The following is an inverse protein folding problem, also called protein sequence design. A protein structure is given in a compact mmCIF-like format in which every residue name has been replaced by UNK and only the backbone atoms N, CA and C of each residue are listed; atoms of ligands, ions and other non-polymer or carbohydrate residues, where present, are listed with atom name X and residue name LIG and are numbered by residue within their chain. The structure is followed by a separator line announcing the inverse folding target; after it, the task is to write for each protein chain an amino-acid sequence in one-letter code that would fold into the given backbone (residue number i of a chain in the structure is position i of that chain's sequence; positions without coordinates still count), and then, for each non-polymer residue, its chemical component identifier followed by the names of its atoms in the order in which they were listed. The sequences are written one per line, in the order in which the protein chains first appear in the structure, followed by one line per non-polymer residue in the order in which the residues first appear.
data_IF_935543667780
#
_entry.id   IF_935543667780
#
_cell.length_a   1.000
_cell.length_b   1.000
_cell.length_c   1.000
_cell.angle_alpha   90.00
_cell.angle_beta   90.00
_cell.angle_gamma   90.00
#
_symmetry.space_group_name_H-M   'P 1'
#
loop_
_entity.id
_entity.type
_entity.pdbx_description
1 polymer ?
#
# COMPACT_ATOMS: atom_id res chain seq x y z
N UNK A 1 -18.97 36.75 -11.22
CA UNK A 1 -18.52 35.16 -11.51
C UNK A 1 -18.96 34.82 -13.20
N UNK A 2 -19.58 34.98 -13.62
CA UNK A 2 -19.96 34.57 -15.12
C UNK A 2 -18.59 34.84 -15.82
N UNK A 3 -18.33 35.98 -15.78
CA UNK A 3 -16.83 36.40 -16.90
C UNK A 3 -15.54 35.60 -16.48
N UNK A 4 -15.06 35.75 -15.12
CA UNK A 4 -14.49 34.65 -14.90
C UNK A 4 -14.62 33.26 -15.16
N UNK A 5 -15.94 32.78 -15.18
CA UNK A 5 -15.83 31.43 -15.37
C UNK A 5 -15.31 31.34 -17.11
N UNK A 6 -15.66 31.94 -17.79
CA UNK A 6 -15.12 31.82 -19.59
C UNK A 6 -13.92 32.16 -19.41
N UNK A 7 -13.38 32.34 -18.52
CA UNK A 7 -11.56 32.72 -18.63
C UNK A 7 -11.33 31.41 -18.23
N UNK A 8 -11.64 30.27 -17.28
CA UNK A 8 -11.75 28.98 -16.58
C UNK A 8 -12.04 28.39 -17.31
N UNK A 9 -13.36 28.38 -18.35
CA UNK A 9 -13.16 27.51 -19.59
C UNK A 9 -12.61 27.31 -20.56
N UNK A 10 -11.68 28.83 -21.03
CA UNK A 10 -11.13 29.03 -22.03
C UNK A 10 -9.79 28.37 -21.87
N UNK A 11 -8.99 28.35 -20.12
CA UNK A 11 -8.04 28.03 -19.92
C UNK A 11 -8.11 26.65 -19.96
N UNK A 12 -9.34 25.72 -19.67
CA UNK A 12 -9.56 24.15 -19.69
C UNK A 12 -9.78 24.10 -21.01
N UNK A 13 -10.10 24.28 -21.69
CA UNK A 13 -10.18 23.84 -23.57
C UNK A 13 -8.46 24.03 -23.96
N UNK A 14 -8.09 25.09 -23.96
CA UNK A 14 -6.60 24.91 -24.38
C UNK A 14 -5.70 24.25 -24.63
N UNK A 15 -5.63 23.39 -26.04
CA UNK A 15 -4.94 22.39 -26.81
C UNK A 15 -5.57 20.85 -26.55
N UNK A 16 -7.31 21.31 -25.99
CA UNK A 16 -7.74 19.66 -26.24
C UNK A 16 -7.61 19.00 -24.65
N UNK A 17 -6.48 19.27 -23.62
CA UNK A 17 -6.73 18.75 -22.53
C UNK A 17 -7.80 19.69 -21.58
N UNK A 18 -8.38 18.92 -21.05
CA UNK A 18 -8.61 18.85 -19.86
C UNK A 18 -7.90 19.08 -18.64
N UNK A 19 -8.18 20.03 -18.44
CA UNK A 19 -7.20 20.52 -17.09
C UNK A 19 -7.45 20.77 -15.63
N UNK A 20 -7.01 20.16 -14.30
CA UNK A 20 -7.63 20.48 -13.10
C UNK A 20 -7.14 21.74 -12.76
N UNK A 21 -8.16 22.09 -11.35
CA UNK A 21 -7.47 23.69 -11.11
C UNK A 21 -5.80 24.19 -10.87
N UNK A 22 -4.95 23.26 -10.48
CA UNK A 22 -3.55 24.22 -10.58
C UNK A 22 -3.16 23.96 -12.15
N UNK A 23 -3.26 23.20 -13.26
CA UNK A 23 -3.24 23.64 -14.53
C UNK A 23 -4.23 24.60 -15.24
N UNK A 24 -5.57 25.08 -14.83
CA UNK A 24 -5.93 25.87 -15.02
C UNK A 24 -5.35 27.50 -14.49
N UNK A 25 -4.99 27.18 -13.27
CA UNK A 25 -3.98 28.44 -12.73
C UNK A 25 -3.06 28.80 -13.32
N UNK A 26 -2.39 27.76 -14.04
CA UNK A 26 -1.08 27.93 -14.59
C UNK A 26 -1.35 28.63 -15.91
N UNK A 27 -2.35 28.25 -16.07
CA UNK A 27 -2.33 28.89 -17.96
C UNK A 27 -3.22 29.91 -17.68
N UNK A 28 -4.21 30.51 -16.84
CA UNK A 28 -4.52 32.05 -16.83
C UNK A 28 -3.34 32.50 -16.24
N UNK A 29 -2.14 32.59 -15.87
CA UNK A 29 -1.24 33.19 -15.56
C UNK A 29 0.14 33.27 -16.64
N UNK A 30 -0.22 32.27 -17.15
CA UNK A 30 0.44 32.71 -18.67
C UNK A 30 -0.54 33.75 -19.82
N UNK A 31 -2.05 33.85 -19.22
CA UNK A 31 -2.55 34.59 -20.04
C UNK A 31 -2.81 35.76 -20.08
N UNK A 32 -1.85 36.32 -18.67
CA UNK A 32 -1.75 37.80 -17.80
C UNK A 32 -2.72 37.36 -16.76
N UNK A 33 -3.49 36.45 -16.44
CA UNK A 33 -4.84 36.54 -15.33
C UNK A 33 -4.32 36.11 -14.21
N UNK A 34 -4.30 37.06 -13.47
CA UNK A 34 -4.23 36.43 -11.98
C UNK A 34 -5.53 36.13 -11.13
N UNK A 35 -5.67 34.45 -10.80
CA UNK A 35 -7.45 34.50 -10.30
C UNK A 35 -6.71 33.33 -8.86
N UNK A 36 -7.10 33.69 -8.27
CA UNK A 36 -6.68 32.71 -6.90
C UNK A 36 -7.57 31.12 -6.68
N UNK A 37 -6.62 30.18 -6.61
CA UNK A 37 -6.70 29.28 -6.75
C UNK A 37 -7.80 28.52 -6.09
N UNK A 38 -8.00 29.40 -4.82
CA UNK A 38 -9.80 28.98 -4.11
C UNK A 38 -10.69 29.50 -5.01
N UNK A 39 -10.88 30.61 -5.96
CA UNK A 39 -11.55 30.87 -7.15
C UNK A 39 -11.50 30.01 -7.69
N UNK A 40 -10.77 29.75 -8.52
CA UNK A 40 -11.14 28.89 -9.50
C UNK A 40 -11.92 27.61 -9.05
N UNK A 41 -11.52 26.94 -7.90
CA UNK A 41 -11.95 25.45 -7.48
C UNK A 41 -13.57 25.89 -7.32
N UNK A 42 -14.15 26.70 -6.48
CA UNK A 42 -15.16 27.46 -6.14
C UNK A 42 -15.92 27.29 -7.67
N UNK A 43 -15.36 28.04 -8.77
CA UNK A 43 -16.00 27.90 -9.88
C UNK A 43 -16.69 26.73 -10.50
N UNK A 44 -15.14 26.41 -11.00
CA UNK A 44 -15.25 24.78 -11.15
C UNK A 44 -16.25 24.02 -10.67
N UNK A 45 -16.29 23.93 -9.21
CA UNK A 45 -17.99 23.17 -8.55
C UNK A 45 -19.42 24.00 -8.91
N UNK A 46 -19.14 25.16 -8.98
CA UNK A 46 -20.18 25.99 -9.31
C UNK A 46 -20.51 25.31 -10.32
N UNK A 47 -20.02 25.16 -11.64
CA UNK A 47 -20.69 24.91 -13.02
C UNK A 47 -20.47 23.92 -13.31
N UNK A 48 -19.84 22.77 -12.58
CA UNK A 48 -20.00 21.34 -12.50
C UNK A 48 -18.76 21.06 -13.79
N UNK A 49 -17.51 21.85 -13.71
CA UNK A 49 -16.64 21.68 -14.25
C UNK A 49 -15.93 20.77 -14.00
N UNK A 50 -15.49 19.09 -14.70
CA UNK A 50 -14.67 18.34 -13.82
C UNK A 50 -13.13 18.19 -14.94
N UNK A 51 -12.24 17.40 -14.33
CA UNK A 51 -10.72 16.93 -14.93
C UNK A 51 -11.56 15.55 -15.20
N UNK A 52 -11.49 15.01 -16.23
CA UNK A 52 -11.69 13.64 -16.82
C UNK A 52 -10.74 13.16 -16.68
N UNK A 53 -9.40 13.55 -16.39
CA UNK A 53 -8.22 12.67 -16.55
C UNK A 53 -7.78 12.37 -14.89
N UNK A 54 -8.39 12.74 -13.96
CA UNK A 54 -7.89 12.43 -13.06
C UNK A 54 -9.47 11.91 -12.43
N UNK A 55 -10.68 11.23 -12.68
CA UNK A 55 -11.36 10.07 -12.39
C UNK A 55 -11.20 9.33 -11.02
N UNK A 56 -11.06 9.35 -9.85
CA UNK A 56 -10.80 8.57 -8.57
C UNK A 56 -11.71 7.11 -9.08
N UNK A 57 -10.47 6.03 -9.36
CA UNK A 57 -10.47 5.05 -9.63
C UNK A 57 -11.70 4.55 -8.58
N UNK A 58 -12.90 3.77 -8.94
CA UNK A 58 -13.95 3.68 -8.15
C UNK A 58 -13.48 2.45 -7.33
N UNK A 59 -12.72 1.39 -7.72
CA UNK A 59 -12.21 0.37 -6.87
C UNK A 59 -11.45 0.73 -5.77
N UNK A 60 -11.02 1.68 -6.04
CA UNK A 60 -10.29 2.10 -4.67
C UNK A 60 -10.20 2.72 -3.32
N UNK A 61 -11.58 2.86 -3.33
CA UNK A 61 -12.69 2.90 -2.43
C UNK A 61 -12.34 1.34 -1.53
N UNK A 62 -13.04 0.66 -2.54
CA UNK A 62 -13.37 -0.69 -1.96
C UNK A 62 -12.28 -1.57 -1.57
N UNK A 63 -11.00 -1.20 -2.24
CA UNK A 63 -9.87 -2.15 -1.85
C UNK A 63 -9.41 -1.29 -0.31
N UNK A 64 -9.21 0.03 -0.46
CA UNK A 64 -9.11 0.74 0.88
C UNK A 64 -9.82 0.35 2.10
N UNK A 65 -11.19 -0.10 1.92
CA UNK A 65 -12.57 -0.95 2.73
C UNK A 65 -11.69 -2.27 3.01
N UNK A 66 -11.92 -3.13 2.05
CA UNK A 66 -10.65 -4.46 2.33
C UNK A 66 -9.65 -4.50 3.12
N UNK A 67 -8.95 -3.52 3.02
CA UNK A 67 -7.33 -3.64 3.76
C UNK A 67 -7.22 -3.33 5.26
N UNK A 68 -8.62 -2.01 5.36
CA UNK A 68 -9.13 -1.61 6.75
C UNK A 68 -9.40 -2.51 7.73
N UNK A 69 -10.13 -3.83 7.06
CA UNK A 69 -10.91 -4.44 7.62
C UNK A 69 -10.53 -6.21 7.73
N UNK A 70 -9.05 -5.86 7.31
CA UNK A 70 -7.65 -6.83 6.99
C UNK A 70 -6.63 -6.85 7.76
N UNK A 71 -6.17 -5.58 8.13
CA UNK A 71 -5.54 -5.50 8.85
C UNK A 71 -5.50 -5.67 10.48
N UNK A 72 -4.53 -6.76 10.91
CA UNK A 72 -4.32 -6.84 12.09
C UNK A 72 -3.85 -6.08 13.04
N UNK A 73 -3.69 -6.02 14.37
CA UNK A 73 -3.75 -5.44 15.72
C UNK A 73 -2.17 -5.47 15.48
N UNK A 74 -1.52 -4.23 16.19
CA UNK A 74 -0.04 -4.45 16.20
C UNK A 74 0.51 -4.77 17.89
N UNK A 75 0.36 -6.22 17.79
CA UNK A 75 0.60 -6.97 19.17
C UNK A 75 2.39 -6.59 19.30
N UNK A 76 3.02 -5.97 18.94
CA UNK A 76 4.88 -6.24 18.82
C UNK A 76 4.77 -5.03 19.46
N UNK A 77 4.15 -3.81 19.01
CA UNK A 77 4.77 -2.27 20.57
C UNK A 77 6.23 -1.84 19.81
N UNK A 78 6.61 -2.59 18.89
CA UNK A 78 8.40 -2.57 18.88
C UNK A 78 9.09 -2.94 20.19
N UNK A 79 8.24 -3.90 20.75
CA UNK A 79 9.22 -4.64 21.47
C UNK A 79 9.71 -6.14 20.78
N UNK A 80 10.76 -5.84 19.75
CA UNK A 80 11.36 -7.12 19.15
C UNK A 80 11.76 -8.23 19.87
N UNK A 81 12.64 -7.97 21.23
CA UNK A 81 14.05 -9.00 21.31
C UNK A 81 13.13 -9.26 22.90
N UNK A 82 12.30 -9.09 23.39
CA UNK A 82 11.59 -9.08 24.61
C UNK A 82 11.10 -10.08 24.78
N UNK A 83 10.84 -10.90 23.94
CA UNK A 83 9.98 -11.98 23.61
C UNK A 83 10.43 -13.47 23.99
N UNK A 84 11.79 -13.55 23.65
CA UNK A 84 12.85 -15.07 23.41
C UNK A 84 12.73 -15.47 21.86
N UNK A 85 13.15 -16.49 21.15
CA UNK A 85 13.65 -17.02 20.14
C UNK A 85 12.23 -17.55 19.55
N UNK A 86 11.57 -17.34 18.38
CA UNK A 86 10.55 -18.11 17.71
C UNK A 86 9.19 -17.33 18.23
N UNK A 87 9.16 -16.33 19.00
CA UNK A 87 7.81 -15.91 19.83
C UNK A 87 7.66 -14.70 18.63
N UNK A 88 8.23 -13.93 17.59
CA UNK A 88 8.11 -12.69 17.33
C UNK A 88 8.69 -12.90 15.83
N UNK A 89 8.15 -13.46 14.94
CA UNK A 89 8.71 -13.57 13.43
C UNK A 89 8.61 -12.31 12.60
N UNK A 90 9.60 -12.16 11.87
CA UNK A 90 9.48 -10.92 10.64
C UNK A 90 9.26 -11.53 9.65
N UNK A 91 8.63 -10.63 8.75
CA UNK A 91 8.51 -10.98 7.31
C UNK A 91 8.07 -9.46 6.48
N UNK A 92 9.33 -10.02 5.76
CA UNK A 92 9.30 -8.71 4.35
C UNK A 92 9.32 -9.02 3.32
N UNK A 93 9.47 -8.32 1.64
CA UNK A 93 9.53 -8.48 0.36
C UNK A 93 10.70 -7.66 0.37
N UNK A 94 11.47 -7.89 -0.52
CA UNK A 94 12.84 -7.36 -0.99
C UNK A 94 13.04 -7.22 -2.15
N UNK A 95 12.62 -6.20 -3.16
CA UNK A 95 12.77 -6.32 -4.91
C UNK A 95 14.81 -6.16 -4.89
N UNK A 96 14.67 -7.21 -5.55
CA UNK A 96 16.03 -7.58 -5.79
C UNK A 96 16.47 -6.90 -7.33
N UNK A 97 17.08 -6.06 -8.37
CA UNK A 97 17.12 -5.79 -9.73
C UNK A 97 17.70 -6.71 -9.86
N UNK A 98 17.75 -7.51 -11.25
CA UNK A 98 17.71 -8.49 -12.04
C UNK A 98 18.17 -8.07 -13.66
N UNK A 99 18.95 -7.69 -14.14
CA UNK A 99 19.38 -7.78 -15.34
C UNK A 99 18.29 -6.76 -16.38
N UNK A 100 17.96 -5.45 -15.64
CA UNK A 100 17.00 -4.52 -16.03
C UNK A 100 15.05 -5.32 -15.21
N UNK A 101 15.28 -6.72 -14.85
CA UNK A 101 14.06 -6.79 -14.24
C UNK A 101 14.23 -6.80 -12.77
N UNK A 102 13.39 -7.00 -12.09
CA UNK A 102 13.32 -7.45 -10.38
C UNK A 102 12.87 -9.22 -9.92
N UNK A 103 13.52 -9.59 -9.49
CA UNK A 103 12.98 -10.51 -8.62
C UNK A 103 12.85 -10.08 -7.26
N UNK A 104 11.66 -11.15 -6.94
CA UNK A 104 11.32 -10.87 -5.29
C UNK A 104 11.54 -11.94 -4.48
N UNK A 105 12.21 -11.24 -3.01
CA UNK A 105 12.55 -12.05 -2.17
C UNK A 105 11.90 -12.02 -0.60
N UNK A 106 10.74 -13.26 -0.52
CA UNK A 106 10.01 -12.98 0.36
C UNK A 106 11.06 -14.03 1.64
N UNK A 107 11.22 -12.99 3.14
CA UNK A 107 11.95 -13.55 3.84
C UNK A 107 11.10 -13.73 5.46
N UNK A 108 11.25 -14.94 5.96
CA UNK A 108 10.69 -14.65 7.62
C UNK A 108 11.69 -14.85 8.39
N UNK A 109 12.17 -13.60 9.08
CA UNK A 109 13.22 -13.76 10.34
C UNK A 109 12.74 -13.55 11.44
N UNK A 110 13.35 -14.41 12.38
CA UNK A 110 12.90 -14.34 14.33
C UNK A 110 14.29 -13.33 14.35
N UNK A 111 12.84 -12.17 15.47
CA UNK A 111 13.60 -11.45 15.54
C UNK A 111 14.38 -11.30 16.89
N UNK A 112 14.13 -11.86 17.34
CA UNK A 112 15.41 -12.82 18.35
C UNK A 112 16.88 -13.05 18.35
N UNK A 113 16.89 -13.67 17.12
CA UNK A 113 17.72 -14.69 17.12
C UNK A 113 18.36 -13.81 16.19
N UNK A 114 17.53 -13.06 15.02
CA UNK A 114 18.09 -12.66 13.88
C UNK A 114 18.41 -13.85 12.85
N UNK A 115 17.96 -14.99 12.97
CA UNK A 115 17.95 -15.94 11.93
C UNK A 115 16.70 -15.91 10.85
N UNK A 116 17.30 -16.04 9.58
CA UNK A 116 16.52 -16.77 8.42
C UNK A 116 15.64 -18.11 8.74
N UNK A 117 14.73 -18.02 9.11
CA UNK A 117 13.90 -19.18 8.73
C UNK A 117 13.38 -19.87 7.76
N UNK A 118 13.10 -18.85 7.11
CA UNK A 118 12.46 -19.21 5.63
C UNK A 118 12.45 -18.07 4.76
N UNK A 119 12.46 -18.71 3.53
CA UNK A 119 12.69 -17.57 2.25
C UNK A 119 12.19 -18.40 0.85
N UNK A 120 11.90 -17.20 0.14
CA UNK A 120 11.20 -17.68 -1.55
C UNK A 120 11.51 -17.21 -2.26
N UNK A 121 11.75 -16.67 -3.55
CA UNK A 121 12.26 -16.06 -4.64
C UNK A 121 11.53 -16.26 -5.74
N UNK A 122 10.88 -15.01 -6.27
CA UNK A 122 9.83 -14.91 -7.71
C UNK A 122 9.98 -14.00 -8.36
N UNK A 123 9.87 -14.33 -10.07
CA UNK A 123 10.03 -13.48 -10.63
C UNK A 123 8.69 -12.54 -10.75
N UNK A 124 7.60 -13.15 -10.26
CA UNK A 124 6.41 -12.73 -10.37
C UNK A 124 6.07 -11.84 -8.70
N UNK A 125 5.53 -10.67 -8.49
CA UNK A 125 4.92 -10.29 -7.54
C UNK A 125 3.88 -10.50 -6.87
N UNK A 126 3.42 -11.70 -7.26
CA UNK A 126 2.37 -12.32 -6.88
C UNK A 126 1.80 -12.75 -5.08
N UNK A 127 0.88 -12.47 -4.79
CA UNK A 127 0.75 -13.43 -3.23
C UNK A 127 1.63 -14.95 -2.96
N UNK A 128 1.63 -15.96 -3.90
CA UNK A 128 1.26 -17.06 -4.24
C UNK A 128 3.17 -17.64 -3.12
N UNK A 129 4.51 -16.60 -4.16
CA UNK A 129 5.84 -16.63 -3.18
C UNK A 129 5.68 -16.68 -1.85
N UNK A 130 4.83 -15.59 -1.45
CA UNK A 130 4.89 -14.81 0.41
C UNK A 130 4.01 -16.20 1.36
N UNK A 131 3.25 -16.71 0.33
CA UNK A 131 2.27 -18.52 0.73
C UNK A 131 3.62 -19.31 0.75
N UNK A 132 4.17 -19.23 -0.05
CA UNK A 132 5.45 -20.38 -0.34
C UNK A 132 6.33 -20.14 1.06
N UNK A 133 6.56 -18.84 1.47
CA UNK A 133 7.60 -18.99 2.07
C UNK A 133 7.06 -19.21 4.04
N UNK A 134 5.26 -19.08 4.01
CA UNK A 134 4.49 -19.70 5.21
C UNK A 134 4.52 -20.97 5.69
N UNK A 135 4.76 -21.45 4.43
CA UNK A 135 4.41 -22.88 4.38
C UNK A 135 5.92 -23.79 4.55
N UNK A 136 7.04 -22.99 3.67
CA UNK A 136 8.07 -23.45 4.29
C UNK A 136 8.79 -23.18 5.68
N UNK A 137 8.39 -22.18 6.07
CA UNK A 137 8.19 -22.07 7.54
C UNK A 137 7.68 -23.04 8.41
N UNK A 138 6.40 -23.34 8.13
CA UNK A 138 5.78 -24.57 8.78
C UNK A 138 6.40 -25.75 8.95
N UNK A 139 6.96 -26.24 7.52
CA UNK A 139 7.35 -27.85 7.07
C UNK A 139 8.43 -27.44 7.88
N UNK A 140 9.22 -26.62 7.80
CA UNK A 140 10.95 -26.49 8.60
C UNK A 140 10.88 -26.49 10.13
N UNK A 141 9.82 -25.51 10.32
CA UNK A 141 10.20 -25.46 11.75
C UNK A 141 8.72 -25.74 12.71
N UNK A 142 7.38 -25.76 12.34
CA UNK A 142 6.66 -26.31 12.60
C UNK A 142 6.59 -26.40 14.30
N UNK A 143 7.19 -28.11 14.41
CA UNK A 143 7.52 -28.47 15.60
C UNK A 143 7.86 -26.87 16.81
N UNK A 144 8.72 -26.22 16.40
CA UNK A 144 9.12 -25.60 17.44
C UNK A 144 8.49 -24.30 17.20
N UNK A 145 7.55 -23.87 16.39
CA UNK A 145 6.44 -22.69 17.16
C UNK A 145 5.59 -23.38 17.67
N UNK A 146 4.80 -22.39 18.46
CA UNK A 146 3.76 -22.01 19.55
C UNK A 146 2.55 -21.31 18.18
N UNK A 147 1.46 -21.24 19.28
CA UNK A 147 0.27 -21.22 19.09
C UNK A 147 0.26 -19.69 19.74
N UNK A 148 1.21 -18.79 20.28
CA UNK A 148 1.60 -17.18 20.81
C UNK A 148 1.83 -16.91 19.96
N UNK A 149 2.96 -17.41 19.05
CA UNK A 149 3.89 -16.92 17.75
C UNK A 149 3.20 -16.53 17.34
N UNK A 150 3.95 -15.19 17.21
CA UNK A 150 3.33 -13.94 16.28
C UNK A 150 4.09 -13.39 14.61
N UNK A 151 3.38 -14.00 13.73
CA UNK A 151 3.98 -13.21 12.55
C UNK A 151 4.13 -11.90 12.11
N UNK A 152 4.73 -10.97 12.22
CA UNK A 152 4.72 -9.31 12.12
C UNK A 152 5.09 -8.81 10.68
N UNK A 153 4.33 -8.38 10.12
CA UNK A 153 4.39 -7.68 8.89
C UNK A 153 4.10 -6.39 8.73
N UNK A 154 4.25 -5.46 7.56
CA UNK A 154 3.61 -4.25 7.07
C UNK A 154 2.53 -4.30 6.54
N UNK A 155 1.61 -3.28 6.34
CA UNK A 155 -0.19 -3.48 5.63
C UNK A 155 -0.02 -3.32 3.93
N UNK A 156 1.01 -4.32 3.68
CA UNK A 156 0.84 -4.48 2.23
C UNK A 156 -0.11 -5.35 1.58
N UNK A 157 -0.44 -5.17 0.63
CA UNK A 157 -1.31 -6.09 -0.16
C UNK A 157 -1.21 -7.75 0.12
N UNK A 158 -0.30 -8.82 0.18
CA UNK A 158 0.32 -9.86 0.58
C UNK A 158 -0.49 -10.36 1.16
N UNK A 159 0.31 -9.33 2.47
CA UNK A 159 0.26 -9.71 3.89
C UNK A 159 -1.49 -9.26 4.69
N UNK A 160 -2.38 -8.77 3.51
CA UNK A 160 -4.12 -8.43 3.86
C UNK A 160 -4.65 -9.10 3.08
N UNK A 161 -4.16 -9.87 2.26
CA UNK A 161 -4.82 -10.65 1.00
C UNK A 161 -5.38 -12.16 2.21
N UNK A 162 -6.72 -12.34 1.55
CA UNK A 162 -7.43 -13.29 2.46
C UNK A 162 -6.87 -14.65 2.13
N UNK A 163 -5.59 -15.34 1.20
CA UNK A 163 -5.06 -16.16 1.30
C UNK A 163 -3.72 -16.27 2.15
N UNK A 164 -3.40 -15.06 2.76
CA UNK A 164 -2.45 -15.17 3.36
C UNK A 164 -3.25 -15.18 5.25
N UNK A 165 -4.17 -14.46 5.37
CA UNK A 165 -4.56 -14.68 6.49
C UNK A 165 -5.06 -15.75 6.57
N UNK A 166 -5.89 -16.96 5.80
CA UNK A 166 -6.08 -18.18 6.34
C UNK A 166 -5.13 -19.02 6.14
N UNK A 167 -3.66 -18.79 5.70
CA UNK A 167 -3.49 -19.72 5.85
C UNK A 167 -2.11 -19.35 6.73
N UNK A 168 -2.11 -18.31 7.49
CA UNK A 168 -1.41 -18.03 8.95
C UNK A 168 -2.42 -18.35 9.80
N UNK A 169 -3.62 -17.76 9.58
CA UNK A 169 -4.80 -18.83 10.58
C UNK A 169 -4.86 -20.18 11.13
N UNK A 170 -4.49 -21.24 10.14
CA UNK A 170 -4.65 -22.41 9.61
C UNK A 170 -3.16 -22.97 9.88
N UNK A 171 -2.57 -22.54 10.40
CA UNK A 171 -0.71 -22.46 10.95
C UNK A 171 -0.86 -22.61 12.02
N UNK A 172 -2.20 -21.91 12.75
CA UNK A 172 -1.99 -21.50 14.03
C UNK A 172 -1.48 -20.59 14.96
N UNK A 173 -1.13 -20.01 13.79
CA UNK A 173 0.15 -18.64 13.81
C UNK A 173 -0.59 -17.41 14.15
N UNK A 174 -0.37 -16.16 15.23
CA UNK A 174 -0.73 -14.90 15.40
C UNK A 174 -0.55 -14.23 14.47
N UNK A 175 -1.32 -13.12 13.79
CA UNK A 175 -0.93 -12.19 12.72
C UNK A 175 -1.16 -10.79 13.92
N UNK A 176 0.21 -10.18 12.96
CA UNK A 176 0.37 -8.88 13.67
C UNK A 176 0.91 -7.94 12.80
N UNK A 177 0.57 -6.26 12.50
CA UNK A 177 1.02 -6.00 11.56
C UNK A 177 1.31 -4.17 12.18
N UNK A 178 2.08 -3.59 11.68
CA UNK A 178 3.29 -2.73 11.63
C UNK A 178 1.86 -0.97 11.60
N UNK A 179 1.89 -0.06 12.33
CA UNK A 179 0.87 1.00 12.09
C UNK A 179 1.23 1.56 10.43
N UNK A 180 -0.20 2.16 9.95
CA UNK A 180 0.46 2.30 8.60
C UNK A 180 1.39 3.18 8.47
N UNK A 181 2.70 3.29 7.18
CA UNK A 181 3.59 4.47 7.47
C UNK A 181 4.95 4.08 8.70
N UNK A 182 4.55 3.47 9.82
CA UNK A 182 5.47 2.81 9.94
C UNK A 182 6.46 1.34 9.94
N UNK A 183 7.14 1.31 9.33
CA UNK A 183 7.81 -0.18 9.35
C UNK A 183 8.64 -0.16 9.93
#
# INVERSE_FOLDING_TARGET
DRAAFEQILEAYRFRGYAKGVRGIHMRLLHMGIRMNVKKIRRLMRKYKLTCPIRKPNPYRRLQRSIRMGSAAENLVNREFESHGPRAILLTDITYIPLCGRFCYLSTILDACTKQVLAYAMSESLEVDFVLETVQLLVKHHGISLSKETVIHSDQGTHYTSLKFIQLVENSALRRSMSRRGNC
#
